data_IF_975986931025
#
_entry.id   IF_975986931025
#
_cell.length_a   1.000
_cell.length_b   1.000
_cell.length_c   1.000
_cell.angle_alpha   90.00
_cell.angle_beta   90.00
_cell.angle_gamma   90.00
#
_symmetry.space_group_name_H-M   'P 1'
#
loop_
_entity.id
_entity.type
_entity.pdbx_description
1 polymer ?
#
# COMPACT_ATOMS: atom_id res chain seq x y z
N UNK A 1 5.94 -23.26 0.30
CA UNK A 1 5.08 -23.81 -0.44
C UNK A 1 5.86 -24.03 -1.71
N UNK A 2 6.58 -22.53 -2.61
CA UNK A 2 7.30 -22.73 -3.56
C UNK A 2 8.20 -23.93 -3.69
N UNK A 3 9.29 -23.86 -2.66
CA UNK A 3 10.03 -24.82 -2.56
C UNK A 3 9.81 -26.83 -2.42
N UNK A 4 8.47 -26.70 -2.14
CA UNK A 4 8.37 -28.10 -1.73
C UNK A 4 7.72 -28.62 -3.01
N UNK A 5 7.45 -27.49 -3.61
CA UNK A 5 6.84 -27.98 -5.10
C UNK A 5 7.76 -27.85 -6.23
N UNK A 6 8.77 -27.71 -6.20
CA UNK A 6 10.21 -27.46 -6.80
C UNK A 6 9.40 -26.37 -8.32
N UNK A 7 8.88 -25.28 -7.54
CA UNK A 7 8.39 -23.73 -8.31
C UNK A 7 9.27 -22.35 -8.20
N UNK A 8 9.23 -21.83 -9.17
CA UNK A 8 9.63 -20.71 -8.67
C UNK A 8 8.83 -19.75 -8.47
N UNK A 9 9.47 -18.59 -8.11
CA UNK A 9 8.77 -17.53 -7.83
C UNK A 9 7.98 -17.10 -9.43
N UNK A 10 6.60 -16.47 -9.29
CA UNK A 10 6.04 -16.39 -10.54
C UNK A 10 6.32 -14.69 -11.13
N UNK A 11 7.02 -14.40 -12.29
CA UNK A 11 6.99 -13.25 -12.68
C UNK A 11 6.05 -12.20 -13.30
N UNK A 12 4.91 -12.78 -13.75
CA UNK A 12 3.56 -12.39 -14.32
C UNK A 12 2.43 -13.30 -13.67
N UNK A 13 0.62 -12.68 -14.36
CA UNK A 13 -0.42 -12.87 -13.80
C UNK A 13 -0.58 -14.85 -14.33
N UNK A 14 -0.25 -14.97 -15.70
CA UNK A 14 -0.36 -16.40 -15.56
C UNK A 14 0.47 -17.51 -15.51
N UNK A 15 1.74 -17.42 -14.43
CA UNK A 15 2.82 -18.08 -13.90
C UNK A 15 1.74 -17.82 -12.43
N UNK A 16 1.21 -16.95 -11.91
CA UNK A 16 0.86 -16.69 -10.92
C UNK A 16 -0.31 -17.29 -10.65
N UNK A 17 -0.96 -17.63 -12.04
CA UNK A 17 -2.24 -18.70 -12.28
C UNK A 17 -1.83 -19.84 -11.88
N UNK A 18 -0.65 -20.36 -12.85
CA UNK A 18 -0.05 -21.92 -12.25
C UNK A 18 0.40 -21.89 -10.74
N UNK A 19 0.93 -21.48 -10.14
CA UNK A 19 1.51 -21.28 -8.73
C UNK A 19 0.39 -21.77 -7.94
N UNK A 20 -0.67 -20.93 -8.03
CA UNK A 20 -1.65 -21.07 -7.34
C UNK A 20 -2.57 -22.53 -7.23
N UNK A 21 -2.48 -22.55 -8.76
CA UNK A 21 -3.36 -24.03 -8.95
C UNK A 21 -2.57 -24.88 -8.11
N UNK A 22 -0.95 -24.93 -8.73
CA UNK A 22 -0.34 -25.89 -7.98
C UNK A 22 -1.03 -26.05 -6.56
N UNK A 23 -0.65 -24.62 -5.46
CA UNK A 23 -0.62 -25.04 -4.20
C UNK A 23 -1.93 -25.52 -3.79
N UNK A 24 -3.19 -25.27 -4.73
CA UNK A 24 -4.57 -25.97 -4.69
C UNK A 24 -4.18 -27.97 -4.56
N UNK A 25 -3.47 -27.96 -5.84
CA UNK A 25 -3.67 -29.16 -6.44
C UNK A 25 -2.63 -30.24 -5.82
N UNK A 26 -1.57 -29.87 -4.97
CA UNK A 26 -0.31 -31.04 -4.68
C UNK A 26 0.02 -30.65 -3.61
N UNK A 27 -0.76 -29.96 -2.95
CA UNK A 27 -0.86 -30.59 -1.26
C UNK A 27 1.01 -29.56 -0.71
N UNK A 28 1.17 -28.51 -0.89
CA UNK A 28 2.31 -28.01 -0.77
C UNK A 28 2.61 -28.00 0.74
N UNK A 29 1.31 -28.22 2.17
CA UNK A 29 1.52 -28.63 3.49
C UNK A 29 1.91 -29.73 3.85
N UNK A 30 1.54 -30.99 2.72
CA UNK A 30 2.39 -32.33 3.08
C UNK A 30 1.33 -33.08 3.99
N UNK A 31 0.07 -32.42 4.73
CA UNK A 31 -0.93 -32.86 5.24
C UNK A 31 -1.36 -34.13 4.82
N UNK A 32 -1.98 -34.07 3.28
CA UNK A 32 -2.55 -34.95 2.83
C UNK A 32 -4.03 -34.84 2.74
N UNK A 33 -4.66 -33.69 3.19
CA UNK A 33 -5.91 -32.99 3.38
C UNK A 33 -5.82 -31.69 2.30
N UNK A 34 -7.13 -31.38 1.65
CA UNK A 34 -7.10 -30.44 0.72
C UNK A 34 -7.35 -29.08 1.43
N UNK A 35 -6.69 -28.55 2.23
CA UNK A 35 -6.99 -27.22 3.09
C UNK A 35 -6.59 -26.00 2.51
N UNK A 36 -5.73 -26.37 1.52
CA UNK A 36 -4.70 -25.24 0.60
C UNK A 36 -5.78 -24.22 0.48
N UNK A 37 -5.85 -22.96 0.70
CA UNK A 37 -6.01 -21.29 0.35
C UNK A 37 -4.96 -20.85 -0.26
N UNK A 38 -5.07 -21.44 -1.96
CA UNK A 38 -3.90 -20.66 -2.85
C UNK A 38 -3.53 -18.90 -2.97
N UNK A 39 -4.90 -18.63 -2.17
CA UNK A 39 -4.91 -16.88 -2.19
C UNK A 39 -5.45 -16.38 -1.53
N UNK A 40 -5.57 -15.25 -0.50
CA UNK A 40 -6.09 -14.51 -0.21
C UNK A 40 -5.90 -13.43 0.37
N UNK A 41 -7.05 -12.01 0.40
CA UNK A 41 -6.98 -11.06 0.72
C UNK A 41 -7.55 -10.45 1.83
N UNK A 42 -8.17 -8.75 1.62
CA UNK A 42 -9.02 -8.34 2.26
C UNK A 42 -9.12 -6.87 2.32
N UNK A 43 -10.35 -6.18 1.68
CA UNK A 43 -10.78 -4.74 1.69
C UNK A 43 -10.40 -4.05 3.23
N UNK A 44 -9.63 -4.65 4.14
CA UNK A 44 -9.24 -3.82 5.56
C UNK A 44 -8.42 -3.63 5.74
N UNK A 45 -7.19 -4.24 4.82
CA UNK A 45 -5.61 -4.02 5.23
C UNK A 45 -5.39 -2.58 4.61
N UNK A 46 -4.58 -1.67 5.13
CA UNK A 46 -4.07 -0.69 4.71
C UNK A 46 -3.38 -0.44 3.28
N UNK A 47 -3.75 -0.17 2.03
CA UNK A 47 -2.97 -0.40 1.11
C UNK A 47 -2.56 -1.35 0.58
N UNK A 48 -3.62 -2.72 0.54
CA UNK A 48 -3.55 -3.85 0.61
C UNK A 48 -4.61 -4.49 0.31
N UNK A 49 -5.35 -4.01 -0.90
CA UNK A 49 -6.25 -4.36 -1.56
C UNK A 49 -5.81 -5.08 -2.81
N UNK A 50 -6.41 -6.33 -2.84
CA UNK A 50 -6.69 -7.60 -3.79
C UNK A 50 -6.79 -7.37 -5.33
N UNK A 51 -8.03 -6.99 -5.30
CA UNK A 51 -8.35 -6.50 -6.98
C UNK A 51 -7.38 -5.13 -7.36
N UNK A 52 -7.15 -4.24 -6.51
CA UNK A 52 -5.87 -3.16 -7.37
C UNK A 52 -5.11 -4.06 -7.72
N UNK A 53 -4.21 -4.77 -6.64
CA UNK A 53 -3.48 -5.68 -6.52
C UNK A 53 -3.49 -6.06 -8.29
N UNK A 54 -4.61 -7.11 -8.34
CA UNK A 54 -4.79 -7.78 -9.54
C UNK A 54 -5.08 -6.71 -11.37
N UNK A 55 -6.15 -5.99 -11.08
CA UNK A 55 -6.47 -4.74 -11.96
C UNK A 55 -5.33 -4.46 -12.92
N UNK A 56 -3.95 -4.17 -11.84
CA UNK A 56 -2.94 -3.49 -12.26
C UNK A 56 -1.72 -4.51 -12.73
N UNK A 57 -1.94 -5.56 -12.59
CA UNK A 57 -1.55 -6.55 -13.56
C UNK A 57 -1.71 -6.17 -14.96
N UNK A 58 -3.10 -5.69 -15.80
CA UNK A 58 -3.57 -5.74 -17.13
C UNK A 58 -3.87 -4.17 -17.17
N UNK A 59 -4.08 -3.33 -16.55
CA UNK A 59 -4.17 -1.44 -16.27
C UNK A 59 -4.10 -0.76 -15.08
N UNK A 60 -3.38 0.39 -15.27
CA UNK A 60 -2.88 0.72 -14.24
C UNK A 60 -4.49 1.79 -13.44
N UNK A 61 -4.85 1.25 -12.15
CA UNK A 61 -5.54 2.04 -11.36
C UNK A 61 -5.72 2.25 -10.09
N UNK A 62 -5.94 3.19 -9.64
CA UNK A 62 -5.51 3.57 -8.13
C UNK A 62 -6.98 3.96 -7.56
N UNK A 63 -7.45 3.29 -6.77
CA UNK A 63 -8.56 3.38 -5.46
C UNK A 63 -9.04 4.73 -5.27
N UNK A 64 -7.94 5.60 -4.97
CA UNK A 64 -8.15 6.79 -4.50
C UNK A 64 -8.93 8.22 -5.25
N UNK A 65 -8.05 7.59 -6.42
CA UNK A 65 -8.78 8.66 -7.61
C UNK A 65 -9.82 7.93 -8.96
N UNK A 66 -9.07 7.05 -8.73
CA UNK A 66 -9.82 5.97 -10.41
C UNK A 66 -9.76 6.36 -11.67
N UNK A 67 -9.59 6.97 -11.84
CA UNK A 67 -9.51 7.97 -13.02
C UNK A 67 -7.25 7.73 -13.79
N UNK A 68 -7.34 7.91 -14.53
CA UNK A 68 -6.20 7.93 -15.28
C UNK A 68 -6.13 8.98 -16.90
N UNK A 69 -4.54 8.97 -17.10
CA UNK A 69 -4.77 10.35 -18.29
C UNK A 69 -3.58 9.69 -19.14
N UNK A 70 -3.80 9.72 -20.31
CA UNK A 70 -2.79 9.39 -21.34
C UNK A 70 -2.83 10.64 -22.65
N UNK A 71 -1.85 11.30 -22.87
CA UNK A 71 -1.68 11.79 -23.98
C UNK A 71 -2.67 13.28 -23.54
N UNK A 72 -2.90 13.28 -22.20
CA UNK A 72 -3.22 14.77 -22.07
C UNK A 72 -5.12 14.70 -22.09
N UNK A 73 -5.57 13.51 -21.77
CA UNK A 73 -6.72 12.62 -22.17
C UNK A 73 -7.32 12.48 -20.66
N UNK A 74 -7.69 12.78 -19.65
CA UNK A 74 -8.55 12.10 -18.72
C UNK A 74 -9.34 10.89 -19.67
N UNK A 75 -8.99 9.64 -18.83
CA UNK A 75 -9.73 8.26 -18.97
C UNK A 75 -10.20 7.38 -18.02
N UNK A 76 -11.37 6.74 -17.60
CA UNK A 76 -11.26 6.02 -16.87
C UNK A 76 -10.99 4.28 -17.14
N UNK A 77 -10.27 3.99 -16.24
CA UNK A 77 -9.76 2.50 -16.88
C UNK A 77 -10.68 1.54 -16.51
N UNK A 78 -11.41 1.76 -15.75
CA UNK A 78 -12.71 0.75 -15.76
C UNK A 78 -13.79 0.30 -16.86
N UNK A 79 -13.79 1.54 -17.90
CA UNK A 79 -14.30 0.84 -18.96
C UNK A 79 -13.12 0.33 -20.00
N UNK A 80 -12.24 -0.05 -19.66
CA UNK A 80 -11.06 -0.64 -21.33
C UNK A 80 -11.65 -2.11 -21.05
N UNK A 81 -10.46 -2.91 -22.18
CA UNK A 81 -10.72 -3.99 -22.52
C UNK A 81 -9.40 -4.38 -21.58
N UNK A 82 -8.59 -3.58 -21.14
CA UNK A 82 -7.73 -4.71 -20.51
C UNK A 82 -8.36 -4.68 -19.05
N UNK A 83 -9.16 -3.99 -18.23
CA UNK A 83 -10.09 -3.92 -16.93
C UNK A 83 -10.86 -4.87 -17.40
N UNK A 84 -11.30 -5.33 -18.61
CA UNK A 84 -12.45 -6.40 -18.59
C UNK A 84 -11.59 -7.31 -18.69
N UNK A 85 -10.38 -8.01 -19.36
CA UNK A 85 -9.15 -8.52 -18.83
C UNK A 85 -8.94 -9.02 -17.55
N UNK A 86 -8.75 -8.04 -16.66
CA UNK A 86 -8.49 -8.16 -15.44
C UNK A 86 -10.16 -8.76 -14.69
N UNK A 87 -10.88 -8.45 -14.91
CA UNK A 87 -12.44 -9.28 -14.23
C UNK A 87 -12.38 -10.26 -14.99
N UNK A 88 -12.12 -11.03 -15.98
CA UNK A 88 -12.27 -12.53 -16.20
C UNK A 88 -10.83 -13.08 -15.87
N UNK A 89 -9.85 -12.62 -15.42
CA UNK A 89 -9.01 -13.29 -14.65
C UNK A 89 -9.39 -13.36 -12.89
N UNK A 90 -9.80 -12.05 -12.50
CA UNK A 90 -9.94 -12.53 -11.21
C UNK A 90 -11.37 -13.16 -10.68
N UNK A 91 -12.29 -13.44 -11.78
CA UNK A 91 -13.64 -14.32 -11.80
C UNK A 91 -12.84 -15.83 -12.03
N UNK A 92 -12.05 -16.12 -12.74
CA UNK A 92 -11.46 -17.47 -13.49
C UNK A 92 -10.87 -17.62 -11.46
N UNK A 93 -9.88 -16.64 -11.10
CA UNK A 93 -9.39 -17.44 -9.97
C UNK A 93 -10.70 -17.50 -8.78
N UNK A 94 -11.13 -16.86 -9.07
CA UNK A 94 -12.84 -16.83 -7.62
C UNK A 94 -13.27 -18.65 -7.65
N UNK A 95 -13.83 -18.50 -9.21
CA UNK A 95 -14.55 -19.60 -9.89
C UNK A 95 -13.55 -20.73 -9.79
N UNK A 96 -12.57 -21.08 -10.33
CA UNK A 96 -11.67 -22.15 -9.44
C UNK A 96 -11.11 -22.09 -8.05
N UNK A 97 -11.31 -21.38 -7.46
CA UNK A 97 -11.39 -21.30 -5.85
C UNK A 97 -9.53 -21.27 -6.00
N UNK A 98 -8.90 -20.89 -6.49
CA UNK A 98 -7.55 -19.97 -5.94
C UNK A 98 -7.24 -18.63 -4.94
N UNK A 99 -8.20 -17.83 -5.57
CA UNK A 99 -8.83 -16.37 -4.90
C UNK A 99 -9.98 -16.95 -4.15
N UNK A 100 -9.71 -16.74 -2.67
CA UNK A 100 -10.43 -17.56 -1.38
C UNK A 100 -11.63 -15.77 -1.84
N UNK A 101 -13.21 -16.88 -1.60
CA UNK A 101 -13.90 -15.55 -1.74
C UNK A 101 -14.57 -15.25 0.12
N UNK A 102 -13.77 -15.55 0.81
CA UNK A 102 -13.72 -14.74 2.35
C UNK A 102 -12.91 -13.21 1.90
N UNK A 103 -12.08 -13.29 1.07
CA UNK A 103 -11.42 -12.10 0.56
C UNK A 103 -12.23 -10.88 0.45
N UNK A 104 -13.60 -10.77 0.12
CA UNK A 104 -14.83 -10.18 0.01
C UNK A 104 -15.24 -9.47 1.01
N UNK A 105 -15.45 -10.15 2.20
CA UNK A 105 -16.49 -10.28 3.53
C UNK A 105 -15.26 -10.37 4.51
N UNK A 106 -14.24 -10.98 4.61
CA UNK A 106 -13.20 -11.12 5.40
C UNK A 106 -12.74 -9.49 6.18
N UNK A 107 -12.22 -9.38 7.57
CA UNK A 107 -11.55 -8.50 8.27
C UNK A 107 -10.18 -8.85 8.50
N UNK A 108 -9.68 -7.86 8.43
CA UNK A 108 -8.37 -7.83 9.34
C UNK A 108 -7.58 -8.90 9.89
N UNK A 109 -8.87 -8.68 11.04
CA UNK A 109 -8.69 -9.62 12.12
C UNK A 109 -8.80 -11.06 11.82
N UNK A 110 -10.28 -11.67 11.29
CA UNK A 110 -9.98 -12.98 10.63
C UNK A 110 -9.10 -12.94 9.94
N UNK A 111 -8.29 -12.46 9.21
CA UNK A 111 -6.97 -12.93 8.28
C UNK A 111 -6.13 -13.23 9.13
N UNK A 112 -5.66 -12.16 10.16
CA UNK A 112 -4.68 -12.22 10.80
C UNK A 112 -5.25 -13.56 11.82
N UNK A 113 -5.78 -13.57 12.22
CA UNK A 113 -6.59 -15.14 13.48
C UNK A 113 -6.19 -16.25 12.18
N UNK A 114 -6.54 -16.27 11.09
CA UNK A 114 -5.82 -17.34 9.87
C UNK A 114 -4.44 -17.64 9.94
N UNK A 115 -3.96 -16.47 9.84
CA UNK A 115 -2.56 -16.94 9.65
C UNK A 115 -1.80 -17.62 11.06
N UNK A 116 -2.57 -16.53 12.06
CA UNK A 116 -1.66 -17.29 13.13
C UNK A 116 -2.04 -18.50 13.96
N UNK A 117 -3.02 -19.32 13.81
CA UNK A 117 -3.68 -20.43 13.92
C UNK A 117 -2.44 -21.77 13.34
N UNK A 118 -1.91 -21.04 12.39
CA UNK A 118 -0.80 -22.26 11.88
C UNK A 118 0.36 -22.19 12.03
N UNK A 119 1.37 -23.20 12.40
CA UNK A 119 2.75 -22.42 12.57
C UNK A 119 3.52 -22.57 10.90
N UNK A 120 4.69 -21.87 10.89
CA UNK A 120 5.17 -21.87 9.35
C UNK A 120 5.26 -22.88 8.66
N UNK A 121 5.39 -24.03 9.22
CA UNK A 121 5.32 -25.65 8.34
C UNK A 121 4.03 -25.89 8.15
N UNK A 122 2.86 -25.74 8.85
CA UNK A 122 1.77 -26.15 8.78
C UNK A 122 1.04 -24.98 8.04
N UNK A 123 1.37 -24.03 7.70
CA UNK A 123 0.33 -23.23 6.85
C UNK A 123 -0.64 -23.30 5.94
N UNK A 124 -1.44 -22.96 5.76
CA UNK A 124 -2.76 -23.43 5.00
C UNK A 124 -3.19 -22.21 3.64
N UNK A 125 -2.00 -21.02 4.32
CA UNK A 125 -2.14 -19.94 3.08
C UNK A 125 -0.96 -20.23 2.46
N UNK A 126 -1.61 -19.44 0.95
CA UNK A 126 -0.26 -19.66 -0.02
C UNK A 126 0.22 -18.33 -0.48
N UNK A 127 -0.63 -17.39 -0.92
CA UNK A 127 -0.66 -16.00 -0.90
C UNK A 127 -1.27 -14.94 -0.16
N UNK A 128 -0.65 -14.38 0.37
CA UNK A 128 -1.48 -13.68 2.07
C UNK A 128 -1.56 -11.75 1.24
N UNK A 129 -2.12 -10.93 1.09
CA UNK A 129 -2.05 -9.74 0.64
C UNK A 129 -1.98 -8.97 1.61
N UNK A 130 -1.21 -8.24 1.26
CA UNK A 130 -1.35 -6.76 2.58
C UNK A 130 0.01 -6.16 3.32
N UNK A 131 0.05 -5.91 3.87
CA UNK A 131 1.19 -4.86 4.49
C UNK A 131 1.78 -5.78 5.69
N UNK A 132 3.09 -6.28 5.73
CA UNK A 132 3.69 -6.70 7.42
C UNK A 132 3.02 -6.24 8.64
N UNK A 133 2.90 -4.74 8.66
CA UNK A 133 2.81 -4.43 9.61
C UNK A 133 0.95 -4.44 10.54
N UNK A 134 0.46 -4.84 9.41
CA UNK A 134 -0.89 -4.93 9.46
C UNK A 134 -1.98 -6.42 9.72
N UNK A 135 -0.91 -7.49 8.53
CA UNK A 135 -1.85 -8.62 8.20
C UNK A 135 -0.27 -9.75 9.30
N UNK A 136 0.61 -9.06 9.79
CA UNK A 136 1.74 -9.52 10.64
C UNK A 136 1.87 -9.23 12.10
N UNK A 137 0.56 -8.43 12.82
CA UNK A 137 0.56 -7.32 13.91
C UNK A 137 1.97 -8.39 15.00
N UNK A 138 1.71 -9.12 15.49
CA UNK A 138 2.64 -10.00 16.32
C UNK A 138 4.17 -9.95 15.62
N UNK A 139 4.75 -9.40 16.47
CA UNK A 139 6.32 -9.32 16.04
C UNK A 139 6.75 -10.60 16.34
N UNK A 140 6.89 -11.54 17.25
CA UNK A 140 6.82 -12.97 17.66
C UNK A 140 6.44 -13.90 17.29
N UNK A 141 5.81 -13.64 16.48
CA UNK A 141 4.94 -14.93 15.47
C UNK A 141 5.71 -15.45 14.31
N UNK A 142 6.37 -16.74 14.56
CA UNK A 142 6.95 -16.99 13.41
C UNK A 142 6.07 -17.48 11.71
N UNK A 143 4.58 -17.85 11.81
CA UNK A 143 4.08 -17.81 10.34
C UNK A 143 4.59 -16.95 9.60
N UNK A 144 5.01 -15.66 9.68
CA UNK A 144 5.83 -15.33 9.18
C UNK A 144 7.17 -15.46 7.62
N UNK A 145 7.51 -16.12 8.52
CA UNK A 145 8.77 -16.97 8.05
C UNK A 145 8.20 -18.15 6.90
N UNK A 146 6.98 -18.07 6.86
CA UNK A 146 6.07 -19.28 5.42
C UNK A 146 6.13 -18.44 4.37
N UNK A 147 6.58 -16.84 4.30
CA UNK A 147 6.25 -16.05 3.20
C UNK A 147 7.50 -15.23 2.86
N UNK A 148 7.28 -15.12 1.88
CA UNK A 148 8.54 -13.84 1.37
C UNK A 148 7.92 -13.08 0.25
N UNK A 149 8.20 -12.17 -0.32
CA UNK A 149 7.65 -10.95 -0.85
C UNK A 149 7.36 -11.38 -2.87
N UNK A 150 6.00 -11.64 -2.61
CA UNK A 150 6.16 -11.54 -4.58
C UNK A 150 6.38 -10.03 -4.89
N UNK A 151 7.45 -10.31 -6.22
CA UNK A 151 8.04 -8.85 -6.36
C UNK A 151 7.12 -8.65 -7.56
N UNK A 152 7.08 -7.17 -8.12
CA UNK A 152 6.42 -6.46 -9.11
C UNK A 152 6.37 -7.18 -10.13
N UNK A 153 5.35 -7.56 -11.37
CA UNK A 153 5.54 -8.16 -12.56
C UNK A 153 6.28 -6.61 -13.28
N UNK A 154 7.33 -7.04 -14.11
CA UNK A 154 7.50 -6.15 -15.25
C UNK A 154 6.97 -5.40 -15.92
N UNK A 155 5.78 -6.13 -16.22
CA UNK A 155 4.57 -5.45 -17.14
C UNK A 155 3.80 -4.92 -16.44
N UNK A 156 3.99 -5.10 -14.93
CA UNK A 156 2.42 -4.34 -14.40
C UNK A 156 3.01 -3.21 -13.79
N UNK A 157 2.03 -2.68 -13.38
CA UNK A 157 1.79 -0.88 -12.79
C UNK A 157 1.79 -1.46 -10.85
N UNK A 158 2.25 -0.45 -10.22
CA UNK A 158 2.05 -0.25 -8.87
C UNK A 158 1.64 0.99 -8.78
N UNK A 159 0.32 0.84 -8.04
CA UNK A 159 0.01 2.05 -7.82
C UNK A 159 0.71 3.03 -6.86
N UNK A 160 1.03 3.94 -6.68
CA UNK A 160 1.54 4.46 -5.23
C UNK A 160 0.92 5.50 -5.04
N UNK A 161 0.56 5.86 -3.65
CA UNK A 161 -0.03 7.02 -3.01
C UNK A 161 0.96 7.84 -3.17
N UNK A 162 0.76 8.79 -3.85
CA UNK A 162 1.28 10.27 -4.52
C UNK A 162 1.57 11.23 -2.31
N UNK A 163 2.56 11.65 -2.26
CA UNK A 163 2.05 12.74 -0.80
C UNK A 163 0.33 13.58 -1.47
N UNK A 164 0.24 13.08 -0.47
CA UNK A 164 -1.41 14.24 -0.41
C UNK A 164 -1.36 15.19 0.79
N UNK A 165 -1.68 15.96 -0.31
CA UNK A 165 -1.31 17.63 0.57
C UNK A 165 -2.96 17.40 1.65
N UNK A 166 -2.68 16.59 2.74
CA UNK A 166 -3.73 16.60 3.87
C UNK A 166 -3.87 17.77 4.41
N UNK A 167 -5.35 18.36 4.22
CA UNK A 167 -5.49 19.23 4.46
C UNK A 167 -6.30 19.62 5.53
N UNK A 168 -5.52 19.79 6.80
CA UNK A 168 -5.69 19.15 8.17
C UNK A 168 -5.66 20.83 9.38
N UNK A 169 -5.35 21.84 8.41
CA UNK A 169 -5.51 23.59 9.37
C UNK A 169 -5.61 24.38 8.63
N UNK A 170 -6.54 24.97 8.76
CA UNK A 170 -6.81 26.48 8.14
C UNK A 170 -7.24 27.33 8.97
N UNK A 171 -6.61 28.61 8.10
CA UNK A 171 -6.65 29.84 8.76
C UNK A 171 -8.23 30.46 8.62
N UNK A 172 -9.08 30.23 9.57
CA UNK A 172 -10.29 30.97 9.35
C UNK A 172 -10.01 32.62 8.88
N UNK A 173 -11.36 33.28 8.32
CA UNK A 173 -11.73 34.51 8.15
C UNK A 173 -11.65 35.45 9.39
N UNK A 174 -11.87 34.95 10.44
CA UNK A 174 -12.25 35.32 11.91
C UNK A 174 -10.56 35.29 12.60
N UNK A 175 -9.28 35.17 11.76
CA UNK A 175 -8.12 34.91 12.78
C UNK A 175 -7.60 36.45 12.38
N UNK A 176 -7.70 37.02 14.14
CA UNK A 176 -6.90 38.40 14.04
C UNK A 176 -5.31 38.95 13.28
N UNK A 177 -4.78 37.59 13.23
CA UNK A 177 -3.42 37.86 12.87
C UNK A 177 -3.16 36.47 12.15
N UNK A 178 -3.55 36.28 10.95
CA UNK A 178 -3.33 35.61 9.70
C UNK A 178 -2.29 35.17 9.08
N UNK A 179 -1.51 36.03 9.44
CA UNK A 179 0.24 36.13 9.42
C UNK A 179 0.67 35.92 10.59
N UNK A 180 0.80 35.66 11.01
CA UNK A 180 1.49 35.03 12.54
C UNK A 180 0.79 33.41 12.22
N UNK A 181 -0.34 32.69 11.86
CA UNK A 181 -1.23 31.23 11.94
C UNK A 181 -0.34 30.95 10.50
N UNK A 182 0.40 31.39 9.96
CA UNK A 182 0.87 31.19 8.59
C UNK A 182 2.08 31.12 9.12
N UNK A 183 2.68 32.08 9.85
CA UNK A 183 4.12 31.47 9.86
C UNK A 183 4.04 30.38 10.76
N UNK A 184 3.09 29.96 11.75
CA UNK A 184 3.15 29.21 12.99
C UNK A 184 3.33 27.89 11.74
N UNK A 185 2.40 27.70 10.73
CA UNK A 185 2.41 26.58 9.78
C UNK A 185 3.63 26.58 9.20
N UNK A 186 3.95 27.22 8.39
CA UNK A 186 5.66 27.56 7.61
C UNK A 186 6.66 26.54 8.91
N UNK A 187 6.79 26.82 9.95
CA UNK A 187 7.29 26.96 11.22
C UNK A 187 7.32 25.36 11.33
N UNK A 188 6.08 24.39 11.46
CA UNK A 188 6.27 23.15 11.20
C UNK A 188 6.50 22.22 10.03
N UNK A 189 6.75 23.26 8.48
CA UNK A 189 6.98 22.48 7.82
C UNK A 189 8.66 22.47 7.81
N UNK A 190 9.48 22.59 8.55
CA UNK A 190 10.51 22.85 8.83
C UNK A 190 11.10 21.58 9.43
N UNK A 191 11.94 20.92 8.63
CA UNK A 191 12.29 19.44 8.95
C UNK A 191 12.54 19.13 10.28
N UNK A 192 13.36 20.15 10.85
CA UNK A 192 13.74 19.52 12.52
C UNK A 192 12.30 19.71 13.16
N UNK A 193 11.68 20.32 13.08
CA UNK A 193 9.80 20.70 13.54
C UNK A 193 9.30 19.56 12.79
N UNK A 194 8.97 19.66 11.98
CA UNK A 194 8.14 17.73 11.19
C UNK A 194 9.12 16.66 12.02
N UNK A 195 10.42 16.35 12.07
CA UNK A 195 10.79 15.62 12.64
C UNK A 195 10.32 15.75 14.20
N UNK A 196 10.46 16.60 15.06
CA UNK A 196 9.89 16.92 16.41
C UNK A 196 8.04 16.38 16.41
N UNK A 197 7.42 16.77 15.45
CA UNK A 197 5.98 16.23 15.68
C UNK A 197 5.47 14.65 15.37
N UNK A 198 7.12 13.79 14.90
CA UNK A 198 6.98 12.72 14.67
C UNK A 198 7.44 12.13 16.04
N UNK A 199 8.53 12.36 16.20
CA UNK A 199 9.39 11.25 17.39
C UNK A 199 9.35 12.04 18.55
N UNK A 200 9.80 13.84 18.27
CA UNK A 200 9.00 13.87 20.00
C UNK A 200 10.47 15.09 20.06
N UNK A 201 10.46 15.02 21.31
CA UNK A 201 11.88 16.04 21.69
C UNK A 201 13.26 15.40 21.72
N UNK A 202 14.03 15.88 20.45
CA UNK A 202 15.16 15.30 20.33
C UNK A 202 16.36 15.66 21.11
N UNK A 203 17.19 14.53 21.35
CA UNK A 203 17.94 14.18 22.45
C UNK A 203 17.22 13.42 24.00
N UNK A 204 15.96 13.50 23.58
CA UNK A 204 15.31 12.30 24.56
C UNK A 204 14.29 11.68 24.04
N UNK A 205 13.74 11.66 22.95
CA UNK A 205 13.25 10.64 22.06
C UNK A 205 13.43 10.08 20.97
N UNK A 206 14.43 10.91 20.26
CA UNK A 206 14.89 10.87 18.92
C UNK A 206 16.48 11.46 18.70
N UNK A 207 17.37 10.80 18.12
CA UNK A 207 18.34 11.88 17.62
C UNK A 207 18.67 11.91 16.54
N UNK A 208 19.03 13.09 16.43
CA UNK A 208 18.95 14.08 14.56
C UNK A 208 20.85 14.33 14.40
N UNK A 209 21.42 13.11 13.73
CA UNK A 209 22.59 12.87 13.43
C UNK A 209 23.44 14.83 13.38
N UNK A 210 23.04 15.53 13.10
CA UNK A 210 23.38 17.36 12.66
C UNK A 210 23.93 17.47 14.02
N UNK A 211 23.25 17.07 15.08
CA UNK A 211 23.44 17.58 16.60
C UNK A 211 24.36 16.77 17.22
N UNK A 212 24.75 15.56 17.03
CA UNK A 212 26.19 14.73 17.76
C UNK A 212 26.03 14.02 17.17
N UNK A 213 27.20 13.66 15.29
CA UNK A 213 27.11 12.83 14.42
C UNK A 213 28.14 11.73 15.22
N UNK A 214 28.90 11.93 16.22
CA UNK A 214 29.80 10.53 16.50
C UNK A 214 28.70 10.07 17.69
N UNK A 215 28.18 10.61 18.81
CA UNK A 215 27.19 9.95 19.57
C UNK A 215 26.04 9.29 18.70
N UNK A 216 25.40 9.41 17.41
CA UNK A 216 24.77 9.12 16.68
C UNK A 216 25.48 7.43 15.97
N UNK A 217 26.37 8.09 15.29
CA UNK A 217 26.86 7.02 14.64
C UNK A 217 27.41 5.56 15.72
N UNK A 218 27.22 5.98 16.98
CA UNK A 218 27.85 5.19 18.23
C UNK A 218 27.03 4.45 18.29
N UNK A 219 26.00 4.52 18.19
CA UNK A 219 24.40 4.32 18.86
C UNK A 219 23.65 3.64 17.37
N UNK A 220 23.80 3.96 16.72
CA UNK A 220 22.96 3.59 14.98
C UNK A 220 24.45 3.22 14.06
N UNK A 221 24.93 2.15 14.27
CA UNK A 221 26.13 1.35 13.48
C UNK A 221 25.50 1.95 11.59
N UNK A 222 24.16 1.32 11.58
CA UNK A 222 23.78 1.44 10.22
C UNK A 222 22.72 2.38 10.32
N UNK A 223 22.10 2.92 8.71
CA UNK A 223 21.05 2.76 8.63
C UNK A 223 20.12 1.76 8.59
N UNK A 224 18.73 2.26 8.05
CA UNK A 224 17.66 1.08 7.92
C UNK A 224 18.08 0.27 7.03
N UNK A 225 17.59 -1.09 7.04
CA UNK A 225 17.79 -1.56 5.93
C UNK A 225 17.05 -1.26 4.63
N UNK A 226 15.98 -0.47 5.14
CA UNK A 226 14.86 0.31 3.78
C UNK A 226 15.64 1.01 3.37
N UNK A 227 16.16 2.32 4.06
CA UNK A 227 17.04 3.52 3.93
C UNK A 227 18.69 2.76 2.79
N UNK A 228 19.09 1.86 3.54
CA UNK A 228 20.48 1.55 2.48
C UNK A 228 19.83 1.02 1.13
N UNK A 229 18.95 0.47 1.42
CA UNK A 229 18.37 -0.57 -0.25
C UNK A 229 18.23 0.72 -1.19
N UNK A 230 17.93 1.36 -0.56
CA UNK A 230 17.87 2.98 -1.64
C UNK A 230 19.17 4.16 -1.70
N UNK A 231 20.42 4.10 -0.99
CA UNK A 231 21.22 3.96 -0.68
C UNK A 231 21.32 5.35 -0.12
N UNK A 232 20.68 5.65 0.99
CA UNK A 232 20.18 6.65 1.78
C UNK A 232 20.86 6.39 3.18
N UNK A 233 21.56 7.56 3.19
CA UNK A 233 22.54 7.44 5.02
C UNK A 233 21.12 8.10 5.93
N UNK A 234 21.76 7.77 7.29
CA UNK A 234 20.73 7.90 8.39
C UNK A 234 21.14 9.30 8.66
N UNK A 235 20.25 10.32 8.91
CA UNK A 235 19.87 11.41 9.65
C UNK A 235 19.04 11.38 10.88
N UNK A 236 18.24 10.67 11.22
CA UNK A 236 17.70 10.74 12.54
C UNK A 236 17.44 9.14 12.83
N UNK A 237 17.31 8.99 14.34
CA UNK A 237 16.76 7.72 14.74
C UNK A 237 15.98 8.03 15.83
N UNK A 238 14.97 7.08 16.40
CA UNK A 238 14.30 7.00 17.77
C UNK A 238 15.74 6.21 18.21
N UNK A 239 15.68 6.74 19.70
CA UNK A 239 16.10 6.23 20.57
C UNK A 239 15.64 4.57 21.14
N UNK A 240 16.30 3.68 21.42
CA UNK A 240 15.78 2.69 21.72
C UNK A 240 15.29 2.44 23.44
N UNK A 241 14.45 2.15 23.69
CA UNK A 241 13.87 1.83 25.13
C UNK A 241 13.32 3.34 25.38
N UNK A 242 13.23 4.03 24.70
CA UNK A 242 12.29 5.43 24.66
C UNK A 242 11.19 5.09 24.71
N UNK A 243 9.64 5.55 25.40
CA UNK A 243 8.56 5.44 25.46
C UNK A 243 8.06 6.56 24.16
N UNK A 244 7.94 5.97 23.42
CA UNK A 244 7.22 7.39 22.38
C UNK A 244 6.26 8.47 23.48
N UNK A 245 6.10 9.68 22.56
CA UNK A 245 5.52 10.91 23.84
C UNK A 245 4.13 10.44 22.84
N UNK A 246 3.67 10.40 21.90
CA UNK A 246 2.39 10.12 21.68
C UNK A 246 1.75 9.07 22.33
N UNK A 247 2.03 7.81 22.24
CA UNK A 247 1.58 6.98 23.60
C UNK A 247 1.12 7.38 25.01
N UNK A 248 1.62 8.73 25.39
CA UNK A 248 1.04 9.20 26.73
C UNK A 248 -0.03 10.92 26.40
N UNK A 249 -0.53 11.12 27.31
CA UNK A 249 -1.27 12.46 26.84
C UNK A 249 -0.45 13.20 28.02
N UNK A 250 0.10 14.07 27.20
CA UNK A 250 0.70 14.77 28.02
C UNK A 250 0.87 16.54 27.26
N UNK A 251 1.33 17.38 28.11
CA UNK A 251 0.91 18.66 27.90
C UNK A 251 2.44 19.21 27.60
N UNK A 252 3.06 18.31 26.97
CA UNK A 252 4.84 18.88 26.85
C UNK A 252 4.92 19.06 25.51
N UNK A 253 4.52 18.67 24.50
CA UNK A 253 4.50 18.53 22.66
C UNK A 253 3.37 18.21 22.67
N UNK A 254 2.94 18.70 20.88
CA UNK A 254 1.42 19.48 19.68
C UNK A 254 2.10 18.00 18.66
N UNK A 255 1.44 16.89 19.16
CA UNK A 255 1.19 15.55 18.18
C UNK A 255 0.38 16.20 17.02
N UNK A 256 1.20 16.94 16.13
CA UNK A 256 0.40 17.73 15.38
C UNK A 256 1.21 17.18 13.53
N UNK A 257 0.85 15.49 13.87
CA UNK A 257 1.69 14.52 12.04
C UNK A 257 1.04 15.12 11.07
N UNK A 258 1.01 16.38 10.62
CA UNK A 258 -0.04 16.76 9.71
C UNK A 258 0.62 18.01 8.67
N UNK A 259 1.99 18.05 9.36
CA UNK A 259 2.74 18.56 7.93
C UNK A 259 3.95 17.44 7.80
N UNK A 260 3.23 16.20 6.82
CA UNK A 260 4.64 15.22 6.40
C UNK A 260 4.80 15.76 5.31
N UNK A 261 5.54 16.98 5.02
CA UNK A 261 5.74 17.66 3.58
C UNK A 261 7.41 17.48 3.41
N UNK A 262 8.10 16.37 4.06
CA UNK A 262 9.72 15.97 4.14
C UNK A 262 9.37 15.51 2.75
N UNK A 263 10.94 15.57 2.15
CA UNK A 263 11.48 14.35 1.21
C UNK A 263 11.35 12.84 1.69
N UNK A 264 10.99 12.15 0.79
CA UNK A 264 11.19 10.79 1.27
C UNK A 264 12.49 10.42 1.64
N UNK A 265 13.56 10.51 1.31
CA UNK A 265 15.08 10.67 1.86
C UNK A 265 14.92 11.05 3.25
N UNK A 266 14.48 12.51 3.69
CA UNK A 266 14.60 12.55 4.78
C UNK A 266 13.87 12.14 5.90
N UNK A 267 12.50 11.19 5.50
CA UNK A 267 12.02 10.51 6.36
C UNK A 267 12.18 9.20 6.38
N UNK A 268 12.25 8.70 5.66
CA UNK A 268 12.91 7.08 5.61
C UNK A 268 14.18 6.84 5.66
N UNK A 269 15.01 7.78 6.11
CA UNK A 269 16.38 8.15 6.73
C UNK A 269 16.65 7.86 8.09
N UNK A 270 15.84 6.26 8.27
CA UNK A 270 16.09 6.39 10.15
C UNK A 270 17.50 5.61 10.46
N UNK A 271 18.43 5.70 11.34
CA UNK A 271 19.29 4.70 11.87
C UNK A 271 18.80 3.28 11.94
N UNK A 272 19.37 2.15 13.01
CA UNK A 272 19.20 1.50 13.16
C UNK A 272 20.27 0.96 14.07
N UNK A 273 20.21 0.64 15.29
CA UNK A 273 20.67 -0.25 16.00
C UNK A 273 21.43 -1.54 15.83
N UNK A 274 20.79 -1.90 14.66
CA UNK A 274 21.35 -3.72 13.78
C UNK A 274 22.49 -3.37 13.40
N UNK A 275 23.56 -4.28 14.07
CA UNK A 275 24.35 -4.13 13.09
C UNK A 275 24.44 -4.71 11.67
N UNK A 276 25.77 -4.45 10.62
CA UNK A 276 24.96 -5.15 9.59
C UNK A 276 24.89 -6.36 8.72
N UNK A 277 25.86 -7.67 9.83
CA UNK A 277 25.94 -8.69 10.04
C UNK A 277 24.86 -9.28 10.58
N UNK A 278 23.65 -8.73 11.14
CA UNK A 278 22.65 -9.26 11.65
C UNK A 278 21.44 -9.03 10.65
N UNK A 279 21.62 -8.09 9.89
CA UNK A 279 20.88 -7.93 8.74
C UNK A 279 20.39 -9.54 8.31
N UNK A 280 18.57 -9.41 7.72
CA UNK A 280 18.56 -11.38 6.89
C UNK A 280 18.49 -10.21 5.22
N UNK A 281 19.35 -10.90 4.19
CA UNK A 281 19.44 -10.34 3.12
C UNK A 281 18.70 -11.76 2.00
N UNK A 282 17.81 -12.07 2.46
CA UNK A 282 17.07 -13.28 1.95
C UNK A 282 15.86 -14.31 2.46
N UNK A 283 15.23 -14.78 2.48
CA UNK A 283 13.82 -15.78 3.00
C UNK A 283 14.26 -17.15 3.36
N UNK A 284 15.68 -17.59 2.85
CA UNK A 284 16.06 -18.73 3.40
C UNK A 284 16.97 -18.27 4.74
N UNK A 285 17.95 -17.83 4.65
CA UNK A 285 18.40 -16.96 5.83
C UNK A 285 17.80 -16.43 6.78
N UNK A 286 16.31 -15.83 6.42
CA UNK A 286 15.49 -15.63 7.52
C UNK A 286 15.21 -16.68 8.37
N UNK A 287 14.68 -18.08 7.47
CA UNK A 287 14.43 -19.11 8.33
C UNK A 287 14.91 -19.66 8.83
N UNK A 288 16.26 -20.33 8.16
CA UNK A 288 17.46 -20.83 9.05
C UNK A 288 17.62 -20.08 10.44
N UNK A 289 17.78 -18.55 10.69
CA UNK A 289 17.93 -17.87 11.08
C UNK A 289 16.98 -18.06 12.72
N UNK A 290 15.92 -18.51 11.86
CA UNK A 290 14.29 -18.15 13.03
C UNK A 290 13.97 -16.91 13.65
N UNK A 291 15.23 -15.60 12.90
CA UNK A 291 14.77 -14.55 13.20
C UNK A 291 14.16 -13.76 13.01
N UNK A 292 12.48 -13.54 13.72
CA UNK A 292 11.14 -13.07 13.66
C UNK A 292 11.80 -11.53 13.51
N UNK A 293 12.37 -11.06 13.88
CA UNK A 293 12.39 -9.40 13.88
C UNK A 293 13.30 -9.19 12.36
N UNK A 294 14.31 -9.15 12.48
CA UNK A 294 15.18 -9.95 10.93
C UNK A 294 14.64 -9.69 10.57
N UNK A 295 13.96 -10.62 10.05
CA UNK A 295 13.04 -11.04 8.44
C UNK A 295 12.02 -10.46 8.26
N UNK A 296 11.28 -9.79 9.55
CA UNK A 296 10.07 -8.27 9.28
C UNK A 296 10.86 -7.23 8.86
N UNK A 297 11.64 -7.14 8.99
CA UNK A 297 12.88 -6.08 8.77
C UNK A 297 13.49 -5.89 7.33
N UNK A 298 13.50 -7.25 6.63
CA UNK A 298 13.91 -7.83 5.42
C UNK A 298 12.75 -7.74 4.75
N UNK A 299 11.52 -8.20 4.79
CA UNK A 299 10.59 -7.77 3.69
C UNK A 299 9.85 -6.54 4.19
N UNK A 300 10.13 -5.91 5.16
CA UNK A 300 9.96 -3.93 5.16
C UNK A 300 10.80 -3.34 3.89
N UNK A 301 12.16 -3.77 4.27
CA UNK A 301 12.68 -3.52 3.09
C UNK A 301 12.93 -3.63 1.44
N UNK A 302 11.87 -4.64 1.61
CA UNK A 302 11.75 -5.42 -0.12
C UNK A 302 11.00 -4.33 -0.72
N UNK A 303 9.88 -3.47 -0.21
CA UNK A 303 9.00 -2.38 -0.50
C UNK A 303 9.41 -1.47 -1.38
N UNK A 304 10.87 -0.99 -1.57
CA UNK A 304 11.17 -0.64 -2.73
C UNK A 304 11.43 -1.40 -4.08
N UNK A 305 11.24 -2.64 -4.17
CA UNK A 305 10.86 -2.92 -5.49
C UNK A 305 9.43 -2.71 -6.34
N UNK A 306 8.61 -1.88 -5.34
CA UNK A 306 7.44 -1.85 -5.99
C UNK A 306 7.42 -0.49 -6.26
N UNK A 307 8.25 0.31 -6.54
CA UNK A 307 8.37 1.71 -6.63
C UNK A 307 8.63 1.27 -8.13
N UNK A 308 8.17 2.82 -9.16
CA UNK A 308 8.56 3.72 -10.00
C UNK A 308 8.16 2.83 -11.38
N UNK A 309 6.60 1.71 -11.08
CA UNK A 309 6.25 1.01 -11.94
C UNK A 309 4.69 1.95 -12.19
N UNK A 310 4.83 3.34 -12.55
CA UNK A 310 4.09 4.30 -12.94
C UNK A 310 3.54 4.66 -14.22
N UNK A 311 2.60 5.07 -14.92
CA UNK A 311 2.41 5.80 -15.96
C UNK A 311 3.29 7.19 -16.39
N UNK A 312 3.15 7.62 -17.29
CA UNK A 312 4.24 8.59 -17.79
C UNK A 312 3.13 9.73 -16.70
N UNK A 313 1.71 10.43 -17.20
CA UNK A 313 0.67 11.06 -16.46
C UNK A 313 0.10 10.53 -15.51
N UNK A 314 -0.10 11.35 -14.07
CA UNK A 314 -1.11 10.56 -13.13
C UNK A 314 -1.64 11.25 -12.92
N UNK A 315 -2.82 10.99 -12.71
CA UNK A 315 -3.98 11.59 -12.42
C UNK A 315 -4.50 11.75 -10.78
N UNK A 316 -3.95 12.90 -10.29
CA UNK A 316 -3.47 12.90 -8.47
C UNK A 316 -4.07 14.23 -8.13
N UNK A 317 -4.68 13.90 -6.29
CA UNK A 317 -5.39 15.40 -5.87
C UNK A 317 -5.68 16.14 -6.57
N UNK A 318 -7.22 16.27 -7.26
CA UNK A 318 -7.69 17.07 -8.20
C UNK A 318 -8.45 18.09 -7.00
N UNK A 319 -7.52 19.38 -7.60
CA UNK A 319 -8.57 20.83 -7.25
C UNK A 319 -9.60 21.27 -8.16
N UNK A 320 -10.45 20.52 -7.71
CA UNK A 320 -11.96 21.50 -8.34
C UNK A 320 -12.64 22.54 -8.00
N UNK A 321 -12.91 23.41 -8.73
CA UNK A 321 -13.98 24.45 -8.28
C UNK A 321 -14.72 24.29 -7.68
N UNK A 322 -15.61 25.55 -6.81
CA UNK A 322 -17.07 25.10 -6.53
C UNK A 322 -18.01 24.91 -7.28
N UNK A 323 -17.86 25.27 -8.53
CA UNK A 323 -18.69 24.90 -9.74
C UNK A 323 -18.91 23.57 -10.02
N UNK A 324 -17.78 22.72 -10.18
CA UNK A 324 -17.44 21.84 -10.53
C UNK A 324 -17.66 20.61 -9.27
N UNK A 325 -17.14 20.63 -8.00
CA UNK A 325 -17.65 20.11 -6.80
C UNK A 325 -19.32 20.02 -6.98
N UNK A 326 -20.35 21.04 -7.05
CA UNK A 326 -21.37 20.59 -7.48
C UNK A 326 -22.23 20.58 -8.24
N UNK A 327 -21.62 20.24 -9.26
CA UNK A 327 -21.54 19.58 -10.52
C UNK A 327 -21.48 17.92 -10.17
N UNK A 328 -20.71 17.57 -9.78
CA UNK A 328 -19.94 15.88 -10.28
C UNK A 328 -19.81 15.45 -8.48
N UNK A 329 -19.94 15.96 -7.80
CA UNK A 329 -20.05 15.49 -6.11
C UNK A 329 -20.84 13.92 -5.83
N UNK A 330 -22.26 14.01 -6.68
CA UNK A 330 -23.16 12.99 -6.07
C UNK A 330 -22.41 12.20 -7.18
N UNK A 331 -22.83 12.64 -8.32
CA UNK A 331 -22.00 11.95 -9.51
C UNK A 331 -21.05 10.67 -9.59
N UNK A 332 -19.65 11.13 -9.05
CA UNK A 332 -18.81 10.58 -8.57
C UNK A 332 -19.03 9.61 -7.58
N UNK A 333 -19.40 9.89 -6.41
CA UNK A 333 -19.75 9.20 -5.22
C UNK A 333 -20.87 7.55 -6.06
N UNK A 334 -21.83 7.76 -6.93
CA UNK A 334 -22.71 6.87 -7.29
C UNK A 334 -21.27 5.88 -8.20
N UNK A 335 -21.01 6.37 -9.01
CA UNK A 335 -20.21 5.99 -10.11
C UNK A 335 -18.78 5.00 -9.39
N UNK A 336 -18.54 5.52 -8.72
CA UNK A 336 -17.12 4.74 -7.57
C UNK A 336 -17.81 3.19 -6.80
N UNK A 337 -19.07 4.22 -6.02
CA UNK A 337 -19.50 2.88 -5.66
C UNK A 337 -20.25 1.92 -6.36
N UNK A 338 -20.48 1.93 -7.87
CA UNK A 338 -20.98 1.20 -8.72
C UNK A 338 -20.28 0.34 -9.18
N UNK A 339 -18.20 0.54 -9.56
CA UNK A 339 -17.32 0.21 -10.27
C UNK A 339 -17.20 -0.77 -8.89
N UNK A 340 -17.23 -0.35 -7.76
CA UNK A 340 -16.57 -1.29 -6.50
C UNK A 340 -17.27 -2.38 -6.02
N UNK A 341 -18.82 -2.28 -6.40
CA UNK A 341 -19.47 -3.17 -6.38
C UNK A 341 -19.70 -4.67 -7.47
N UNK A 342 -19.50 -3.49 -8.95
CA UNK A 342 -19.39 -4.76 -10.00
C UNK A 342 -18.01 -5.08 -10.21
N UNK A 343 -17.20 -4.88 -9.37
CA UNK A 343 -15.78 -5.48 -9.10
C UNK A 343 -15.58 -7.07 -8.54
N UNK A 344 -16.51 -6.51 -6.90
CA UNK A 344 -16.84 -8.01 -6.66
C UNK A 344 -17.90 -8.99 -7.29
N UNK A 345 -19.09 -8.25 -8.12
CA UNK A 345 -19.96 -8.76 -8.17
C UNK A 345 -19.12 -9.72 -10.17
N UNK A 346 -18.57 -9.31 -10.50
CA UNK A 346 -17.56 -9.75 -11.46
C UNK A 346 -17.03 -11.12 -10.75
N UNK A 347 -15.91 -10.91 -10.02
CA UNK A 347 -15.15 -11.66 -9.65
C UNK A 347 -16.15 -13.06 -9.08
N UNK A 348 -17.07 -12.48 -7.93
CA UNK A 348 -18.00 -13.83 -7.45
C UNK A 348 -18.86 -14.57 -8.40
N UNK A 349 -19.33 -14.15 -9.74
CA UNK A 349 -19.85 -14.39 -10.66
C UNK A 349 -20.92 -14.12 -11.14
N UNK A 350 -21.74 -13.03 -9.62
CA UNK A 350 -22.99 -12.40 -9.60
C UNK A 350 -23.08 -11.75 -11.47
N UNK A 351 -22.37 -11.35 -11.99
CA UNK A 351 -22.08 -10.36 -13.20
C UNK A 351 -21.05 -11.72 -14.06
N UNK A 352 -21.23 -11.91 -15.27
CA UNK A 352 -20.43 -12.06 -16.35
C UNK A 352 -19.88 -11.16 -17.05
N UNK A 353 -18.69 -11.16 -16.67
CA UNK A 353 -17.45 -10.46 -17.27
C UNK A 353 -17.41 -10.58 -19.12
N UNK A 354 -17.95 -11.15 -19.49
CA UNK A 354 -18.33 -10.95 -20.72
C UNK A 354 -19.75 -11.03 -21.33
N UNK A 355 -20.32 -10.91 -20.80
CA UNK A 355 -21.79 -11.30 -21.45
C UNK A 355 -22.76 -10.05 -20.77
N UNK A 356 -22.19 -9.75 -19.59
CA UNK A 356 -22.91 -8.51 -18.79
C UNK A 356 -22.27 -7.22 -19.10
N UNK A 357 -20.49 -7.28 -19.77
CA UNK A 357 -20.11 -5.99 -19.87
C UNK A 357 -20.68 -4.72 -20.59
N UNK A 358 -21.36 -5.11 -21.38
CA UNK A 358 -22.09 -3.70 -22.32
C UNK A 358 -23.58 -3.41 -21.40
N UNK A 359 -23.97 -3.75 -20.61
CA UNK A 359 -24.75 -3.65 -19.71
C UNK A 359 -24.01 -2.72 -18.87
N UNK A 360 -22.58 -3.43 -18.14
CA UNK A 360 -21.87 -2.94 -16.96
C UNK A 360 -21.95 -1.03 -18.11
N UNK A 361 -20.89 -0.94 -18.89
CA UNK A 361 -21.02 0.21 -19.23
C UNK A 361 -21.86 0.89 -19.73
N UNK A 362 -22.96 0.92 -19.88
CA UNK A 362 -23.93 1.61 -20.34
C UNK A 362 -24.76 1.99 -18.95
N UNK A 363 -24.39 0.89 -17.75
CA UNK A 363 -25.02 1.65 -16.29
C UNK A 363 -23.84 2.85 -15.85
N UNK A 364 -22.48 2.65 -16.16
CA UNK A 364 -21.77 3.57 -15.85
C UNK A 364 -22.19 4.76 -17.08
N UNK A 365 -22.27 4.88 -17.80
CA UNK A 365 -22.55 6.07 -18.83
C UNK A 365 -24.15 6.60 -17.97
N UNK A 366 -25.42 5.85 -17.66
CA UNK A 366 -26.19 6.33 -17.00
C UNK A 366 -26.34 6.95 -15.39
N UNK A 367 -25.14 6.99 -14.51
CA UNK A 367 -24.86 7.50 -13.56
C UNK A 367 -24.21 8.18 -13.50
N UNK A 368 -23.51 8.66 -14.82
CA UNK A 368 -23.18 9.90 -15.11
C UNK A 368 -21.81 10.28 -15.22
N UNK A 369 -20.95 8.96 -15.73
CA UNK A 369 -19.39 8.86 -16.14
C UNK A 369 -18.90 9.73 -16.80
N UNK A 370 -19.85 10.62 -17.86
CA UNK A 370 -19.13 11.27 -18.97
C UNK A 370 -19.09 12.42 -18.15
N UNK A 371 -20.06 13.05 -17.37
CA UNK A 371 -20.11 14.03 -16.54
C UNK A 371 -18.69 14.28 -15.98
N UNK A 372 -18.58 13.31 -15.02
CA UNK A 372 -17.50 13.30 -14.24
C UNK A 372 -16.17 13.16 -15.52
N UNK A 373 -15.78 12.44 -16.02
CA UNK A 373 -14.53 12.69 -17.45
C UNK A 373 -14.91 14.35 -18.01
N UNK A 374 -15.74 14.94 -18.33
CA UNK A 374 -15.72 16.05 -18.45
C UNK A 374 -14.81 17.16 -17.76
N UNK A 375 -15.97 17.23 -16.10
CA UNK A 375 -14.77 17.99 -15.26
C UNK A 375 -13.74 17.24 -14.77
N UNK A 376 -13.00 15.88 -15.02
CA UNK A 376 -11.70 15.93 -14.78
C UNK A 376 -10.59 16.61 -16.01
N UNK A 377 -11.50 16.19 -16.84
CA UNK A 377 -10.77 16.91 -18.11
C UNK A 377 -10.29 18.70 -17.99
N UNK A 378 -11.65 18.95 -17.83
CA UNK A 378 -11.25 20.76 -17.31
C UNK A 378 -10.71 20.87 -16.21
N UNK A 379 -10.44 20.56 -15.08
CA UNK A 379 -9.20 20.26 -14.00
C UNK A 379 -7.69 19.92 -14.67
N UNK A 380 -7.76 18.72 -14.82
CA UNK A 380 -6.44 18.79 -16.00
C UNK A 380 -6.02 19.62 -16.88
N UNK A 381 -6.95 20.10 -17.68
CA UNK A 381 -6.44 21.50 -18.69
C UNK A 381 -6.05 22.45 -17.97
N UNK A 382 -7.09 22.95 -17.15
CA UNK A 382 -6.64 23.97 -16.36
C UNK A 382 -4.94 23.74 -15.39
N UNK A 383 -5.18 22.53 -14.75
CA UNK A 383 -3.76 22.71 -13.95
C UNK A 383 -2.53 22.37 -14.88
N UNK A 384 -2.63 22.20 -15.92
CA UNK A 384 -1.14 21.49 -16.96
C UNK A 384 -1.10 22.52 -17.71
N UNK A 385 -2.01 23.60 -17.79
CA UNK A 385 -1.76 24.81 -19.05
C UNK A 385 -0.67 25.69 -18.68
N UNK A 386 0.23 25.56 -19.84
CA UNK A 386 1.62 26.45 -19.33
C UNK A 386 1.26 27.60 -19.30
#
# INVERSE_FOLDING_TARGET
>A
WLEALDLEMPTNADELYEVLKAFKEQDPNGNGEADEIPMIGTHGTWNGYFDEMIINFFTYYNTDYMLAVEDDVVYAPFVTEEWQEAMIYMNKLVSEGLLSDLSFTATVDELVSMIQSYPQDEQILGVVIGNTATTFPDTTNPAILAYDMLPPFEDAYTPERTANITKLCYITADCEHPEIAFRLFDYFAQERVSLITRYGEPGVHFMYRADDPEAFDAMFPNASQNAMNRGWEAVHAQIPGVTSPWVTENNAMWNIHMCCLLPAETYGSSGSTTPASEFVTSWQEGVERGDIQAYRTYLGSLTGAWTGQLPEQLFVDPIYTLEEMDMYNTTINTVREYVRECIAAFATGAMDPVNDWDAYLASLDAAGLQDWLNVAQAYWDRSHAA
#
